data_IF_646202984315
#
_entry.id   IF_646202984315
#
_cell.length_a   1.000
_cell.length_b   1.000
_cell.length_c   1.000
_cell.angle_alpha   90.00
_cell.angle_beta   90.00
_cell.angle_gamma   90.00
#
_symmetry.space_group_name_H-M   'P 1'
#
loop_
_entity.id
_entity.type
_entity.pdbx_description
1 polymer ?
#
# COMPACT_ATOMS: atom_id res chain seq x y z
N UNK A 1 22.32 -47.05 53.13
CA UNK A 1 20.96 -47.54 52.36
C UNK A 1 21.46 -46.96 50.87
N UNK A 2 21.27 -47.79 49.88
CA UNK A 2 21.83 -47.67 48.60
C UNK A 2 21.09 -46.49 47.92
N UNK A 3 21.54 -45.76 47.65
CA UNK A 3 20.84 -44.65 46.93
C UNK A 3 20.53 -44.64 45.51
N UNK A 4 20.37 -46.15 44.70
CA UNK A 4 19.89 -46.83 43.96
C UNK A 4 19.85 -48.06 44.21
N UNK A 5 18.57 -48.23 43.78
CA UNK A 5 18.10 -49.86 43.44
C UNK A 5 18.98 -50.70 42.21
N UNK A 6 19.14 -51.75 42.48
CA UNK A 6 18.98 -53.17 40.86
C UNK A 6 18.56 -52.56 39.67
N UNK A 7 17.24 -52.12 40.05
CA UNK A 7 16.07 -51.75 39.18
C UNK A 7 15.97 -50.46 38.37
N UNK A 8 17.27 -49.49 39.14
CA UNK A 8 17.57 -48.34 38.52
C UNK A 8 16.63 -47.21 39.56
N UNK A 9 16.20 -47.46 40.43
CA UNK A 9 15.32 -47.06 41.04
C UNK A 9 15.69 -45.51 42.40
N UNK A 10 15.77 -44.89 42.16
CA UNK A 10 15.89 -43.93 43.57
C UNK A 10 15.13 -43.87 44.74
N UNK A 11 15.59 -44.39 45.74
CA UNK A 11 15.31 -44.73 46.64
C UNK A 11 13.66 -45.84 46.83
N UNK A 12 13.97 -46.40 46.11
CA UNK A 12 13.08 -47.61 45.47
C UNK A 12 11.62 -47.22 44.54
N UNK A 13 11.33 -45.85 45.06
CA UNK A 13 10.03 -45.42 44.52
C UNK A 13 9.97 -44.70 43.34
N UNK A 14 11.17 -43.65 42.77
CA UNK A 14 10.95 -43.09 41.16
C UNK A 14 11.81 -43.86 40.70
N UNK A 15 12.09 -44.44 39.16
CA UNK A 15 12.17 -44.44 38.19
C UNK A 15 13.50 -43.35 38.13
N UNK A 16 15.06 -43.41 37.41
CA UNK A 16 15.49 -42.70 37.32
C UNK A 16 15.46 -42.18 35.45
N UNK A 17 14.74 -43.10 34.74
CA UNK A 17 14.14 -42.92 33.55
C UNK A 17 12.83 -41.96 33.72
N UNK A 18 11.97 -42.43 34.36
CA UNK A 18 11.08 -41.08 35.01
C UNK A 18 11.25 -39.94 35.14
N UNK A 19 12.62 -39.90 35.90
CA UNK A 19 13.22 -38.59 36.57
C UNK A 19 13.96 -37.69 35.24
N UNK A 20 14.57 -38.36 34.20
CA UNK A 20 14.89 -37.66 32.93
C UNK A 20 14.37 -37.17 32.38
N UNK A 21 12.88 -37.84 32.16
CA UNK A 21 12.01 -37.70 31.48
C UNK A 21 11.00 -36.76 31.92
N UNK A 22 11.07 -36.44 32.84
CA UNK A 22 10.10 -35.10 33.83
C UNK A 22 11.17 -34.29 33.25
N UNK A 23 12.24 -34.17 33.56
CA UNK A 23 13.21 -32.99 33.40
C UNK A 23 13.51 -32.60 32.09
N UNK A 24 13.32 -33.52 31.15
CA UNK A 24 13.54 -33.28 29.40
C UNK A 24 11.94 -32.44 29.47
N UNK A 25 11.21 -32.64 29.44
CA UNK A 25 9.64 -31.95 29.73
C UNK A 25 9.77 -30.83 30.06
N UNK A 26 9.99 -30.59 31.23
CA UNK A 26 10.37 -29.38 32.37
C UNK A 26 11.33 -28.48 31.43
N UNK A 27 12.36 -28.71 30.96
CA UNK A 27 13.06 -28.30 30.44
C UNK A 27 12.47 -27.32 28.75
N UNK A 28 11.97 -28.57 28.04
CA UNK A 28 11.22 -27.79 26.80
C UNK A 28 9.95 -26.81 27.35
N UNK A 29 9.08 -27.09 28.46
CA UNK A 29 8.24 -25.97 28.71
C UNK A 29 8.82 -24.72 28.90
N UNK A 30 10.18 -24.46 29.83
CA UNK A 30 10.84 -23.43 30.43
C UNK A 30 11.54 -23.34 28.86
N UNK A 31 11.51 -23.78 28.21
CA UNK A 31 12.57 -23.44 26.88
C UNK A 31 11.55 -21.99 26.04
N UNK A 32 10.33 -23.12 25.47
CA UNK A 32 9.46 -22.78 24.93
C UNK A 32 8.71 -21.26 25.45
N UNK A 33 8.67 -20.93 27.10
CA UNK A 33 8.62 -19.40 27.61
C UNK A 33 10.07 -18.65 27.26
N UNK A 34 11.11 -19.00 27.72
CA UNK A 34 12.06 -18.14 27.58
C UNK A 34 12.73 -18.16 26.32
N UNK A 35 12.72 -18.71 25.28
CA UNK A 35 13.04 -18.50 23.98
C UNK A 35 11.82 -19.17 23.28
N UNK A 36 10.76 -17.60 22.83
CA UNK A 36 9.55 -17.99 22.07
C UNK A 36 10.48 -18.05 20.76
N UNK A 37 9.60 -18.91 19.80
CA UNK A 37 10.01 -19.31 18.49
C UNK A 37 9.46 -18.15 17.57
N UNK A 38 10.89 -17.32 17.01
CA UNK A 38 10.16 -16.45 16.22
C UNK A 38 9.03 -16.74 15.23
N UNK A 39 8.58 -18.01 14.50
CA UNK A 39 7.59 -18.44 13.76
C UNK A 39 6.34 -18.39 13.74
N UNK A 40 5.94 -17.19 14.67
CA UNK A 40 4.70 -17.13 15.32
C UNK A 40 4.37 -15.69 15.33
N UNK A 41 5.38 -15.13 15.65
CA UNK A 41 5.37 -13.68 15.14
C UNK A 41 4.72 -12.85 14.18
N UNK A 42 3.41 -13.32 13.76
CA UNK A 42 2.68 -12.63 12.90
C UNK A 42 2.63 -10.94 13.35
N UNK A 43 3.55 -10.52 13.04
CA UNK A 43 3.56 -8.82 13.53
C UNK A 43 2.09 -8.39 12.72
N UNK A 44 1.43 -8.72 13.28
CA UNK A 44 0.29 -7.87 14.10
C UNK A 44 0.99 -6.61 15.12
N UNK A 45 2.06 -6.16 14.94
CA UNK A 45 2.39 -4.74 14.77
C UNK A 45 0.92 -3.74 14.44
N UNK A 46 0.10 -3.55 15.00
CA UNK A 46 -0.56 -2.73 14.25
C UNK A 46 0.46 -1.24 14.03
N UNK A 47 0.38 -1.79 12.89
CA UNK A 47 1.05 -0.72 11.91
C UNK A 47 0.38 0.41 12.00
N UNK A 48 1.06 1.30 12.44
CA UNK A 48 -0.04 2.95 13.05
C UNK A 48 -0.61 3.24 11.24
N UNK A 49 -1.67 2.99 10.89
CA UNK A 49 -2.09 3.55 9.59
C UNK A 49 -1.86 5.36 9.84
N UNK A 50 -1.15 5.93 9.04
CA UNK A 50 -1.05 7.03 8.77
C UNK A 50 -1.53 7.93 7.79
N UNK A 51 -2.29 9.46 7.50
CA UNK A 51 -2.38 9.43 6.69
C UNK A 51 -1.25 9.70 5.62
N UNK A 52 -1.79 9.82 4.15
CA UNK A 52 -1.06 10.02 3.36
C UNK A 52 -1.28 10.83 2.35
N UNK A 53 -0.92 11.66 1.31
CA UNK A 53 -0.84 12.11 -0.13
C UNK A 53 -0.55 11.52 -1.41
N UNK A 54 -1.24 11.24 -1.79
CA UNK A 54 -0.73 10.56 -2.94
C UNK A 54 -1.02 11.37 -4.68
N UNK A 55 0.19 11.93 -4.81
CA UNK A 55 0.15 12.36 -6.86
C UNK A 55 -0.23 11.44 -7.53
N UNK A 56 -1.06 11.60 -8.45
CA UNK A 56 -1.42 10.73 -9.24
C UNK A 56 -1.62 11.52 -10.82
N UNK A 57 -0.84 11.11 -12.08
CA UNK A 57 -0.88 11.72 -13.19
C UNK A 57 -1.75 10.76 -14.28
N UNK A 58 -2.96 11.38 -14.53
CA UNK A 58 -3.87 10.79 -15.47
C UNK A 58 -3.10 11.43 -17.02
N UNK A 59 -3.08 10.57 -17.83
CA UNK A 59 -2.66 11.14 -18.92
C UNK A 59 -3.46 10.56 -20.10
N UNK A 60 -4.04 11.76 -21.27
CA UNK A 60 -4.89 11.39 -22.42
C UNK A 60 -5.54 10.50 -21.77
N UNK A 61 -6.84 11.10 -20.86
CA UNK A 61 -8.01 10.73 -20.88
C UNK A 61 -9.06 10.90 -21.40
N UNK A 62 -9.69 9.98 -22.48
CA UNK A 62 -10.69 10.18 -23.23
C UNK A 62 -11.83 10.54 -22.31
N UNK A 63 -12.74 11.92 -22.73
CA UNK A 63 -13.91 11.65 -21.94
C UNK A 63 -14.80 12.96 -22.73
N UNK A 64 -15.69 12.65 -22.79
CA UNK A 64 -16.80 14.24 -24.21
C UNK A 64 -17.01 15.00 -23.72
N UNK A 65 -17.05 15.04 -21.95
CA UNK A 65 -16.95 16.20 -21.54
C UNK A 65 -16.12 16.33 -20.39
N UNK A 66 -14.99 16.68 -20.44
CA UNK A 66 -13.93 17.43 -19.52
C UNK A 66 -14.23 17.40 -18.08
N UNK A 67 -14.89 18.77 -18.07
CA UNK A 67 -15.77 19.45 -17.34
C UNK A 67 -16.78 18.94 -16.46
N UNK A 68 -17.42 18.36 -17.23
CA UNK A 68 -18.37 17.59 -16.26
C UNK A 68 -17.94 16.45 -15.46
N UNK A 69 -17.05 15.74 -15.98
CA UNK A 69 -15.73 14.70 -14.99
C UNK A 69 -15.13 15.63 -13.76
N UNK A 70 -14.31 16.99 -14.02
CA UNK A 70 -14.22 17.51 -13.06
C UNK A 70 -14.67 17.87 -11.96
N UNK A 71 -16.38 18.40 -12.61
CA UNK A 71 -17.01 19.12 -11.44
C UNK A 71 -17.63 17.66 -10.71
N UNK A 72 -17.63 16.62 -11.29
CA UNK A 72 -18.00 15.48 -10.10
C UNK A 72 -16.91 14.97 -9.28
N UNK A 73 -15.53 14.97 -9.75
CA UNK A 73 -14.29 14.64 -9.06
C UNK A 73 -14.45 16.17 -7.59
N UNK A 74 -14.90 17.32 -7.88
CA UNK A 74 -14.97 18.42 -6.61
C UNK A 74 -15.94 18.57 -6.08
N UNK A 75 -17.50 17.83 -6.59
CA UNK A 75 -18.45 17.28 -6.09
C UNK A 75 -18.37 16.32 -4.98
N UNK A 76 -18.05 14.74 -5.13
CA UNK A 76 -17.69 13.91 -4.85
C UNK A 76 -17.14 13.58 -3.69
N UNK A 77 -15.71 14.09 -4.19
CA UNK A 77 -14.28 14.01 -3.47
C UNK A 77 -13.82 13.39 -3.02
N UNK A 78 -14.68 12.03 -3.54
CA UNK A 78 -13.65 10.53 -3.13
C UNK A 78 -13.91 9.75 -4.30
N UNK A 79 -12.76 8.63 -4.67
CA UNK A 79 -12.83 7.38 -5.24
C UNK A 79 -12.40 6.50 -4.97
N UNK A 80 -12.41 5.15 -5.78
CA UNK A 80 -12.46 4.13 -4.61
C UNK A 80 -10.92 3.42 -5.71
N UNK A 81 -9.93 3.11 -4.88
CA UNK A 81 -8.54 2.68 -6.05
C UNK A 81 -8.63 1.44 -5.86
N UNK A 82 -7.91 1.00 -7.48
CA UNK A 82 -7.84 -0.61 -7.51
C UNK A 82 -6.62 -0.39 -7.83
N UNK A 83 -5.72 -1.77 -7.22
CA UNK A 83 -4.16 -1.60 -6.75
C UNK A 83 -3.93 -2.98 -7.46
N UNK A 84 -3.36 -3.32 -8.94
CA UNK A 84 -2.78 -4.74 -9.18
C UNK A 84 -4.23 -5.36 -9.16
N UNK A 85 -5.50 -4.82 -9.59
CA UNK A 85 -6.68 -5.65 -10.00
C UNK A 85 -7.22 -5.97 -8.69
N UNK A 86 -6.95 -5.60 -7.74
CA UNK A 86 -7.57 -5.71 -6.20
C UNK A 86 -7.88 -4.06 -5.36
N UNK A 87 -9.25 -4.36 -4.81
CA UNK A 87 -9.86 -3.76 -4.77
C UNK A 87 -9.06 -2.92 -2.90
N UNK A 88 -8.34 -1.69 -3.09
CA UNK A 88 -7.45 -1.22 -2.10
C UNK A 88 -7.73 -0.11 -1.35
N UNK A 89 -9.74 0.23 -1.25
CA UNK A 89 -9.68 0.92 -0.68
C UNK A 89 -10.55 2.47 -1.39
N UNK A 90 -11.01 3.51 -0.27
CA UNK A 90 -11.62 4.79 -0.80
C UNK A 90 -10.58 5.82 -0.49
N UNK A 91 -10.32 6.45 -1.24
CA UNK A 91 -9.66 7.89 -1.08
C UNK A 91 -10.40 9.42 -1.44
N UNK A 92 -9.62 10.21 -0.94
CA UNK A 92 -10.13 11.75 -1.18
C UNK A 92 -9.35 12.09 -1.93
N UNK A 93 -10.41 12.80 -2.68
CA UNK A 93 -9.57 13.55 -4.27
C UNK A 93 -9.38 15.11 -3.25
N UNK A 94 -8.58 15.21 -2.72
CA UNK A 94 -7.86 16.93 -2.06
C UNK A 94 -7.88 18.11 -3.16
N UNK A 95 -7.22 17.81 -4.13
CA UNK A 95 -7.12 18.40 -5.51
C UNK A 95 -6.72 18.37 -7.05
N UNK A 96 -7.55 18.72 -8.05
CA UNK A 96 -7.34 18.58 -9.14
C UNK A 96 -6.74 19.55 -9.73
N UNK A 97 -5.30 19.17 -10.59
CA UNK A 97 -4.93 20.20 -11.44
C UNK A 97 -4.87 19.52 -12.90
N UNK A 98 -5.89 20.39 -13.86
CA UNK A 98 -5.74 20.52 -14.84
C UNK A 98 -4.34 20.56 -15.61
N UNK A 99 -4.30 19.48 -16.95
CA UNK A 99 -2.83 20.02 -17.46
C UNK A 99 -3.22 20.63 -18.68
N UNK A 100 -2.56 21.81 -19.70
CA UNK A 100 -2.87 21.80 -20.61
C UNK A 100 -2.44 21.09 -21.61
N UNK A 101 -2.62 20.77 -22.72
CA UNK A 101 -2.28 19.84 -23.93
C UNK A 101 -2.01 21.44 -24.58
N UNK A 102 -0.41 20.91 -25.21
CA UNK A 102 0.61 21.84 -26.36
C UNK A 102 0.74 20.67 -27.33
N UNK A 103 1.05 21.74 -28.34
CA UNK A 103 1.91 20.95 -29.21
C UNK A 103 3.01 22.16 -29.80
N UNK A 104 4.24 21.73 -29.95
CA UNK A 104 5.58 22.13 -30.05
C UNK A 104 5.42 22.78 -31.96
N UNK A 105 5.85 24.39 -31.63
CA UNK A 105 5.37 25.16 -32.87
C UNK A 105 6.96 26.03 -32.96
N UNK A 106 7.81 25.53 -33.91
CA UNK A 106 8.70 26.24 -34.24
C UNK A 106 8.74 27.45 -35.00
N UNK A 107 9.35 28.66 -34.52
CA UNK A 107 9.15 29.90 -34.40
C UNK A 107 9.95 30.18 -35.78
N UNK A 108 10.02 31.69 -36.94
CA UNK A 108 10.91 32.00 -37.88
C UNK A 108 12.05 32.92 -37.15
N UNK A 109 12.24 32.62 -35.83
CA UNK A 109 13.81 33.21 -35.39
C UNK A 109 14.82 32.16 -34.99
N UNK A 110 13.93 30.93 -34.81
CA UNK A 110 14.52 29.50 -35.02
C UNK A 110 13.95 29.08 -33.06
N UNK A 111 13.25 30.07 -32.68
CA UNK A 111 12.82 29.51 -31.11
C UNK A 111 11.82 28.32 -31.08
N UNK A 112 11.42 27.71 -29.98
CA UNK A 112 10.26 26.81 -30.31
C UNK A 112 9.09 27.65 -29.34
N UNK A 113 7.87 26.98 -28.74
CA UNK A 113 6.73 27.86 -28.15
C UNK A 113 5.75 26.35 -27.87
N UNK A 114 5.35 26.14 -27.11
CA UNK A 114 4.34 25.36 -26.77
C UNK A 114 2.86 25.91 -26.64
N UNK A 115 2.50 26.26 -27.85
CA UNK A 115 0.98 27.07 -27.94
C UNK A 115 -0.16 25.44 -28.24
N UNK A 116 -1.28 25.74 -27.54
CA UNK A 116 -2.77 24.98 -27.28
C UNK A 116 -2.70 24.09 -29.03
N UNK A 117 -3.26 22.72 -28.65
CA UNK A 117 -2.99 21.78 -29.58
C UNK A 117 -4.20 22.28 -30.59
N UNK A 118 -4.23 22.59 -32.20
CA UNK A 118 -5.05 22.99 -33.01
C UNK A 118 -6.31 21.96 -33.33
N UNK A 119 -5.83 20.43 -32.98
CA UNK A 119 -6.93 19.71 -33.29
C UNK A 119 -7.97 19.26 -32.60
N UNK A 120 -9.38 19.46 -33.20
CA UNK A 120 -10.51 18.96 -33.11
C UNK A 120 -10.72 17.57 -31.73
N UNK A 121 -9.90 16.40 -32.19
CA UNK A 121 -10.22 15.80 -31.14
C UNK A 121 -9.29 16.16 -29.68
N UNK A 122 -8.73 17.13 -29.35
CA UNK A 122 -8.23 17.37 -28.19
C UNK A 122 -9.01 17.79 -27.64
N UNK A 123 -10.56 17.96 -27.40
CA UNK A 123 -11.19 18.82 -26.53
C UNK A 123 -11.59 17.06 -26.26
N UNK A 124 -11.47 16.20 -26.49
CA UNK A 124 -11.61 15.12 -25.61
C UNK A 124 -11.01 14.03 -24.79
N UNK A 125 -9.80 14.98 -24.86
CA UNK A 125 -8.77 14.32 -24.07
C UNK A 125 -8.44 15.33 -23.23
N UNK A 126 -8.51 14.97 -21.39
CA UNK A 126 -8.17 15.29 -20.45
C UNK A 126 -6.96 14.99 -19.70
N UNK A 127 -5.29 15.71 -19.54
CA UNK A 127 -4.35 15.00 -18.70
C UNK A 127 -4.67 16.02 -17.49
N UNK A 128 -4.04 15.32 -16.12
CA UNK A 128 -4.54 16.00 -15.10
C UNK A 128 -3.78 15.42 -14.15
N UNK A 129 -3.28 16.35 -12.68
CA UNK A 129 -2.80 15.88 -11.69
C UNK A 129 -3.64 15.88 -10.51
N UNK A 130 -4.25 14.51 -10.14
CA UNK A 130 -5.01 14.36 -8.96
C UNK A 130 -4.56 14.10 -7.72
N UNK A 131 -4.21 14.63 -6.45
CA UNK A 131 -3.81 14.66 -4.74
C UNK A 131 -4.80 13.93 -4.55
N UNK A 132 -4.58 12.65 -3.78
CA UNK A 132 -5.91 11.43 -2.94
C UNK A 132 -4.91 11.74 -1.57
N UNK A 133 -5.71 11.75 -0.98
CA UNK A 133 -5.56 11.52 0.27
C UNK A 133 -6.35 10.33 1.40
N UNK A 134 -5.64 9.49 2.09
CA UNK A 134 -5.85 8.09 2.42
C UNK A 134 -5.68 7.67 3.83
N UNK A 135 -5.76 6.78 3.90
CA UNK A 135 -4.56 6.39 5.23
C UNK A 135 -4.21 4.91 4.62
N UNK A 136 -2.27 4.66 4.85
CA UNK A 136 -1.82 3.29 4.70
C UNK A 136 -0.88 3.25 5.35
N UNK A 137 -0.79 1.62 5.85
CA UNK A 137 0.36 1.24 6.40
C UNK A 137 1.52 1.53 6.16
N UNK A 138 2.64 2.34 7.57
CA UNK A 138 3.70 2.60 7.15
C UNK A 138 4.55 1.70 7.55
N UNK A 139 5.51 1.22 6.71
CA UNK A 139 6.63 0.44 7.00
C UNK A 139 8.12 0.28 6.50
N UNK A 140 8.84 -0.32 6.55
CA UNK A 140 10.26 -0.19 6.64
C UNK A 140 10.61 -0.03 5.25
N UNK A 141 9.53 -0.71 4.13
CA UNK A 141 9.88 -0.62 2.62
C UNK A 141 8.94 0.65 2.03
N UNK A 142 7.96 1.23 2.64
CA UNK A 142 7.50 2.47 1.55
C UNK A 142 5.77 2.42 2.75
N UNK A 143 4.79 2.90 2.18
CA UNK A 143 3.34 2.47 2.46
C UNK A 143 2.68 2.00 2.03
N UNK A 144 2.02 1.46 2.66
CA UNK A 144 1.13 0.16 1.72
C UNK A 144 -0.61 0.53 2.02
N UNK A 145 -1.12 0.39 1.12
CA UNK A 145 -2.51 0.58 0.95
C UNK A 145 -2.98 -0.71 0.70
N UNK A 146 -3.68 -1.21 1.46
CA UNK A 146 -4.40 -2.00 1.38
C UNK A 146 -3.30 -3.15 1.51
N UNK A 147 -3.24 -4.27 0.48
CA UNK A 147 -2.38 -4.91 0.99
C UNK A 147 -1.22 -4.99 -0.41
N UNK A 148 -0.99 -3.60 -1.11
CA UNK A 148 0.01 -3.08 -1.92
C UNK A 148 0.67 -2.03 -1.91
N UNK A 149 2.08 -1.99 -1.72
CA UNK A 149 2.69 -1.02 -1.81
C UNK A 149 2.47 0.30 -2.72
N UNK A 150 2.37 1.53 -2.30
CA UNK A 150 2.03 2.46 -3.40
C UNK A 150 3.39 3.53 -2.89
N UNK A 151 4.05 3.43 -5.08
CA UNK A 151 5.51 4.35 -4.84
C UNK A 151 5.67 4.89 -6.10
N UNK A 152 6.48 5.53 -6.35
CA UNK A 152 6.37 6.11 -7.32
C UNK A 152 6.51 5.62 -8.56
N UNK A 153 5.73 5.83 -9.43
CA UNK A 153 5.51 4.60 -10.65
C UNK A 153 4.25 3.53 -10.58
N UNK A 154 3.47 3.24 -9.04
CA UNK A 154 2.59 2.26 -9.20
C UNK A 154 1.72 2.74 -10.14
N UNK A 155 0.76 1.88 -10.81
CA UNK A 155 -0.50 2.01 -11.11
C UNK A 155 -1.43 2.05 -10.26
N UNK A 156 -2.40 3.27 -10.35
CA UNK A 156 -3.44 3.09 -9.33
C UNK A 156 -4.99 3.56 -10.43
N UNK A 157 -5.70 2.39 -10.27
CA UNK A 157 -6.86 2.43 -10.88
C UNK A 157 -8.13 3.50 -10.51
N UNK A 158 -8.52 4.55 -11.07
CA UNK A 158 -9.78 5.27 -9.77
C UNK A 158 -11.15 4.31 -10.93
N UNK A 159 -11.83 4.03 -9.64
CA UNK A 159 -12.96 3.93 -9.82
C UNK A 159 -13.80 4.73 -9.19
N UNK A 160 -15.33 5.14 -9.95
CA UNK A 160 -16.17 5.62 -9.62
C UNK A 160 -17.42 5.54 -10.43
N UNK A 161 -18.42 5.92 -10.32
CA UNK A 161 -20.05 5.89 -10.57
C UNK A 161 -19.97 5.41 -12.45
N UNK A 162 -19.50 6.68 -13.04
CA UNK A 162 -19.48 6.89 -14.26
C UNK A 162 -18.03 6.81 -15.41
N UNK A 163 -17.30 6.94 -14.02
CA UNK A 163 -15.48 6.85 -14.88
C UNK A 163 -15.09 4.92 -14.25
N UNK A 164 -13.90 4.41 -14.96
CA UNK A 164 -12.81 3.62 -14.26
C UNK A 164 -11.69 3.96 -15.70
N UNK A 165 -10.76 4.73 -15.06
CA UNK A 165 -9.33 4.79 -15.69
C UNK A 165 -7.74 4.22 -14.77
N UNK A 166 -7.09 4.42 -15.30
CA UNK A 166 -5.90 3.87 -14.72
C UNK A 166 -5.10 5.15 -14.84
N UNK A 167 -4.42 5.66 -13.61
CA UNK A 167 -3.42 6.49 -13.35
C UNK A 167 -1.94 6.51 -12.81
N UNK A 168 -0.61 7.19 -13.01
CA UNK A 168 0.55 6.34 -12.38
C UNK A 168 0.80 7.57 -11.38
N UNK A 169 1.50 6.88 -10.32
CA UNK A 169 1.79 7.42 -8.97
C UNK A 169 3.56 8.55 -9.26
N UNK A 170 2.69 9.75 -9.14
CA UNK A 170 4.26 10.46 -9.15
C UNK A 170 5.29 11.17 -7.88
N UNK A 171 3.78 11.30 -7.05
CA UNK A 171 4.19 11.19 -5.51
C UNK A 171 3.50 11.06 -4.51
N UNK A 172 4.21 10.09 -3.35
CA UNK A 172 4.01 9.45 -2.34
C UNK A 172 4.22 10.53 -0.88
N UNK A 173 3.30 11.65 -0.40
CA UNK A 173 3.19 11.99 0.95
C UNK A 173 3.21 11.52 2.22
N UNK A 174 4.05 11.21 3.78
CA UNK A 174 3.20 11.05 4.46
C UNK A 174 3.16 12.00 5.53
N UNK A 175 1.65 12.08 5.68
CA UNK A 175 1.48 13.24 6.51
C UNK A 175 1.70 13.37 8.03
N UNK A 176 1.81 14.03 8.93
CA UNK A 176 2.17 14.36 10.25
C UNK A 176 0.93 14.20 10.95
#
# INVERSE_FOLDING_TARGET
>A
MKLLDSKGRLWGKISILDLGAALAIFLVIVGIFVVPGKSGTSTIAQVANKPIEVDVIVRGLGVSNPEALINEFSETKKTNIVIRNQPSGEFEIKEIRPLPRTTVVPQPDGSVKALPDPRPEVVYFKDMILTLRGNAQITDTGAVVGQQKVKIGTLIELEGKDYNFNTSTIAVRIMK
#
